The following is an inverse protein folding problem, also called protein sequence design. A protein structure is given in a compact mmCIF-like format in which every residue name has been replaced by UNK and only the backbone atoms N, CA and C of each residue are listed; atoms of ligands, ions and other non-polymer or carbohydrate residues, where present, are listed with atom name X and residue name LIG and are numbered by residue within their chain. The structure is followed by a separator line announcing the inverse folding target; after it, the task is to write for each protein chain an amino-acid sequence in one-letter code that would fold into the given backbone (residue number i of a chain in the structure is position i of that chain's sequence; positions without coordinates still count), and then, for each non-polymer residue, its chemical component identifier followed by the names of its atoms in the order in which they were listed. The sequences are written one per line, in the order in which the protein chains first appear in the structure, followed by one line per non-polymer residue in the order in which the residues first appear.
data_IF_971332700310
#
_entry.id   IF_971332700310
#
_cell.length_a   1.000
_cell.length_b   1.000
_cell.length_c   1.000
_cell.angle_alpha   90.00
_cell.angle_beta   90.00
_cell.angle_gamma   90.00
#
_symmetry.space_group_name_H-M   'P 1'
#
loop_
_entity.id
_entity.type
_entity.pdbx_description
1 polymer ?
#
# COMPACT_ATOMS: atom_id res chain seq x y z
N UNK A 1 -0.83 21.93 -18.93
CA UNK A 1 -1.73 22.39 -18.82
C UNK A 1 -2.37 21.77 -20.04
N UNK A 2 -4.11 21.43 -19.45
CA UNK A 2 -4.67 21.08 -21.20
C UNK A 2 -5.90 22.00 -20.75
N UNK A 3 -6.87 21.98 -21.86
CA UNK A 3 -8.21 22.11 -22.04
C UNK A 3 -9.08 21.14 -21.76
N UNK A 4 -10.22 21.27 -20.70
CA UNK A 4 -11.14 20.40 -20.18
C UNK A 4 -11.96 19.27 -21.48
N UNK A 5 -12.03 20.25 -22.27
CA UNK A 5 -12.79 19.83 -24.26
C UNK A 5 -11.91 18.55 -24.57
N UNK A 6 -10.50 18.69 -24.37
CA UNK A 6 -9.24 17.70 -24.74
C UNK A 6 -9.58 16.47 -24.12
N UNK A 7 -9.78 16.84 -22.30
CA UNK A 7 -9.79 15.68 -22.36
C UNK A 7 -11.09 15.20 -21.79
N UNK A 8 -12.04 15.54 -22.26
CA UNK A 8 -14.00 14.88 -22.23
C UNK A 8 -13.79 13.85 -23.32
N UNK A 9 -13.10 14.42 -24.83
CA UNK A 9 -13.07 14.07 -26.05
C UNK A 9 -12.09 12.79 -25.80
N UNK A 10 -10.92 12.67 -25.20
CA UNK A 10 -10.00 11.64 -24.78
C UNK A 10 -10.94 10.60 -23.98
N UNK A 11 -12.01 10.91 -23.28
CA UNK A 11 -12.70 10.27 -22.50
C UNK A 11 -13.56 9.50 -23.41
N UNK A 12 -14.25 10.19 -24.28
CA UNK A 12 -15.60 9.39 -25.12
C UNK A 12 -14.24 8.73 -26.36
N UNK A 13 -13.69 8.85 -26.56
CA UNK A 13 -12.98 7.97 -27.32
C UNK A 13 -12.75 6.80 -26.70
N UNK A 14 -11.90 6.47 -25.35
CA UNK A 14 -11.41 5.78 -24.80
C UNK A 14 -12.89 5.18 -24.25
N UNK A 15 -13.98 5.50 -23.88
CA UNK A 15 -15.24 5.06 -23.62
C UNK A 15 -15.80 3.91 -24.81
N UNK A 16 -15.77 4.62 -25.95
CA UNK A 16 -16.10 4.02 -27.06
C UNK A 16 -15.80 2.57 -27.35
N UNK A 17 -13.85 2.60 -27.12
CA UNK A 17 -13.20 1.29 -26.95
C UNK A 17 -13.60 0.33 -25.69
N UNK A 18 -14.20 1.02 -24.91
CA UNK A 18 -14.21 -0.11 -23.60
C UNK A 18 -15.98 -0.76 -24.82
N UNK A 19 -16.51 0.09 -25.10
CA UNK A 19 -17.79 -0.76 -25.17
C UNK A 19 -17.63 -1.29 -26.42
N UNK A 20 -16.68 -1.32 -27.54
CA UNK A 20 -16.08 -2.28 -28.19
C UNK A 20 -15.90 -3.63 -27.89
N UNK A 21 -14.87 -3.44 -27.06
CA UNK A 21 -14.15 -4.61 -25.89
C UNK A 21 -15.84 -5.54 -25.65
N UNK A 22 -16.72 -4.88 -24.62
CA UNK A 22 -17.91 -5.14 -24.05
C UNK A 22 -17.09 -6.09 -22.78
N UNK A 23 -17.77 -7.30 -23.00
CA UNK A 23 -17.17 -8.38 -21.68
C UNK A 23 -16.39 -9.89 -21.62
N UNK A 24 -15.88 -9.01 -23.30
CA UNK A 24 -15.25 -10.29 -23.95
C UNK A 24 -13.70 -10.62 -22.59
N UNK A 25 -13.18 -10.02 -21.87
CA UNK A 25 -12.39 -9.76 -21.30
C UNK A 25 -12.76 -11.07 -19.73
N UNK A 26 -13.84 -10.38 -19.11
CA UNK A 26 -14.65 -11.16 -18.34
C UNK A 26 -15.02 -12.84 -18.78
N UNK A 27 -15.37 -12.58 -20.18
CA UNK A 27 -15.91 -13.85 -20.60
C UNK A 27 -14.64 -14.83 -20.91
N UNK A 28 -13.07 -14.51 -21.39
CA UNK A 28 -11.90 -14.96 -21.30
C UNK A 28 -11.54 -15.57 -20.50
N UNK A 29 -11.33 -14.82 -19.39
CA UNK A 29 -10.42 -14.96 -18.06
C UNK A 29 -11.14 -14.77 -16.74
N UNK A 30 -12.06 -14.36 -16.79
CA UNK A 30 -12.44 -13.53 -15.32
C UNK A 30 -12.45 -12.00 -15.27
N UNK A 31 -11.68 -11.57 -15.94
CA UNK A 31 -11.17 -10.28 -15.79
C UNK A 31 -12.23 -8.98 -15.83
N UNK A 32 -11.68 -7.86 -15.58
CA UNK A 32 -12.96 -6.66 -15.73
C UNK A 32 -13.49 -6.61 -16.82
N UNK A 33 -14.99 -7.15 -16.54
CA UNK A 33 -16.02 -6.69 -17.67
C UNK A 33 -16.27 -4.95 -18.08
N UNK A 34 -17.14 -4.67 -18.25
CA UNK A 34 -16.74 -3.29 -19.63
C UNK A 34 -17.23 -2.21 -18.51
N UNK A 35 -18.25 -2.91 -17.03
CA UNK A 35 -18.63 -1.70 -16.04
C UNK A 35 -17.25 -1.37 -15.39
N UNK A 36 -16.21 -2.26 -15.08
CA UNK A 36 -14.84 -2.32 -14.52
C UNK A 36 -14.05 -1.97 -14.98
N UNK A 37 -14.03 -1.27 -16.57
CA UNK A 37 -13.20 -0.62 -17.38
C UNK A 37 -13.76 0.65 -17.16
N UNK A 38 -14.94 1.15 -17.34
CA UNK A 38 -15.65 1.87 -17.78
C UNK A 38 -15.12 2.98 -15.93
N UNK A 39 -15.41 2.21 -15.02
CA UNK A 39 -14.51 2.79 -13.69
C UNK A 39 -13.46 3.22 -12.92
N UNK A 40 -12.48 2.18 -13.97
CA UNK A 40 -11.07 2.43 -14.53
C UNK A 40 -10.87 3.57 -14.74
N UNK A 41 -11.56 3.74 -15.75
CA UNK A 41 -11.08 5.22 -16.87
C UNK A 41 -12.09 6.57 -15.58
N UNK A 42 -12.74 6.28 -14.70
CA UNK A 42 -13.25 7.30 -14.03
C UNK A 42 -12.27 7.71 -12.98
N UNK A 43 -11.56 6.41 -12.22
CA UNK A 43 -9.98 6.37 -11.33
C UNK A 43 -8.89 7.42 -12.03
N UNK A 44 -9.08 7.26 -13.45
CA UNK A 44 -7.80 7.59 -14.30
C UNK A 44 -7.86 9.10 -14.45
N UNK A 45 -9.27 9.33 -14.54
CA UNK A 45 -9.68 11.25 -14.50
C UNK A 45 -9.45 11.77 -12.86
N UNK A 46 -10.04 10.57 -12.34
CA UNK A 46 -9.39 11.13 -10.51
C UNK A 46 -8.30 11.77 -10.07
N UNK A 47 -7.17 10.58 -10.74
CA UNK A 47 -5.89 10.80 -9.91
C UNK A 47 -5.20 12.11 -10.60
N UNK A 48 -5.83 11.87 -11.73
CA UNK A 48 -4.66 12.56 -13.45
C UNK A 48 -4.97 14.29 -12.70
N UNK A 49 -6.08 14.83 -12.77
CA UNK A 49 -6.68 16.03 -12.52
C UNK A 49 -6.16 16.17 -11.15
N UNK A 50 -5.37 17.16 -10.97
CA UNK A 50 -5.32 18.06 -10.08
C UNK A 50 -6.39 19.64 -9.58
N UNK A 51 -6.03 20.33 -10.50
CA UNK A 51 -6.97 20.91 -10.25
C UNK A 51 -7.51 22.26 -11.73
N UNK A 52 -8.67 22.60 -11.51
CA UNK A 52 -9.19 23.58 -12.86
C UNK A 52 -9.39 24.66 -12.47
N UNK A 53 -9.92 25.62 -13.48
CA UNK A 53 -10.49 27.01 -13.19
C UNK A 53 -11.30 27.01 -14.38
N UNK A 54 -12.60 27.92 -14.59
CA UNK A 54 -13.35 28.66 -15.85
C UNK A 54 -13.34 29.06 -16.88
N UNK A 55 -12.00 29.88 -16.56
CA UNK A 55 -11.63 30.83 -17.09
C UNK A 55 -10.29 31.29 -16.61
N UNK A 56 -9.30 32.15 -18.16
CA UNK A 56 -8.10 32.28 -17.13
C UNK A 56 -7.41 33.37 -15.95
N UNK A 57 -8.57 34.28 -15.72
CA UNK A 57 -9.19 35.27 -14.66
C UNK A 57 -9.68 34.61 -13.39
N UNK A 58 -9.91 33.27 -13.20
CA UNK A 58 -10.49 32.65 -12.49
C UNK A 58 -9.37 32.12 -11.53
N UNK A 59 -9.52 31.85 -10.30
CA UNK A 59 -8.58 31.33 -9.56
C UNK A 59 -8.43 29.59 -9.07
N UNK A 60 -7.23 29.26 -9.69
CA UNK A 60 -7.40 27.65 -9.41
C UNK A 60 -7.67 26.93 -8.39
N UNK A 61 -8.61 26.12 -8.17
CA UNK A 61 -9.24 25.19 -7.42
C UNK A 61 -9.35 23.44 -7.61
N UNK A 62 -8.93 23.02 -6.23
CA UNK A 62 -8.21 21.60 -6.64
C UNK A 62 -9.26 20.60 -6.79
N UNK A 63 -9.72 19.91 -7.60
CA UNK A 63 -10.57 19.37 -8.36
C UNK A 63 -10.04 17.74 -9.03
N UNK A 64 -11.13 16.90 -8.80
CA UNK A 64 -10.96 15.40 -9.37
C UNK A 64 -11.83 15.27 -10.14
N UNK A 65 -11.87 14.20 -11.08
CA UNK A 65 -12.90 13.96 -12.23
C UNK A 65 -14.63 13.69 -11.40
N UNK A 66 -14.60 13.19 -10.45
CA UNK A 66 -16.06 12.79 -9.03
C UNK A 66 -16.23 14.71 -8.97
N UNK A 67 -15.81 15.57 -8.67
CA UNK A 67 -15.99 16.76 -8.53
C UNK A 67 -16.24 17.87 -10.36
N UNK A 68 -15.64 17.56 -11.31
CA UNK A 68 -15.95 17.97 -12.05
C UNK A 68 -17.32 17.50 -13.04
N UNK A 69 -17.39 16.66 -13.11
CA UNK A 69 -18.07 15.77 -13.27
C UNK A 69 -19.83 15.96 -13.82
N UNK A 70 -20.27 16.32 -12.77
CA UNK A 70 -21.70 16.98 -12.42
C UNK A 70 -21.46 18.53 -12.55
N UNK A 71 -19.96 19.13 -12.45
CA UNK A 71 -20.08 20.84 -12.51
C UNK A 71 -20.50 20.84 -14.10
N UNK A 72 -19.61 19.89 -15.04
CA UNK A 72 -19.58 19.93 -16.48
C UNK A 72 -20.92 19.82 -16.92
N UNK A 73 -21.77 18.90 -16.37
CA UNK A 73 -23.41 18.21 -16.65
C UNK A 73 -23.75 19.89 -16.41
N UNK A 74 -23.92 20.62 -15.30
CA UNK A 74 -24.49 21.77 -14.94
C UNK A 74 -24.54 22.71 -15.19
N UNK A 75 -23.12 23.03 -16.34
CA UNK A 75 -22.76 23.97 -16.93
C UNK A 75 -23.80 23.91 -18.75
N UNK A 76 -23.15 22.61 -19.21
CA UNK A 76 -24.08 22.30 -20.17
C UNK A 76 -25.39 22.62 -20.30
N UNK A 77 -25.81 22.17 -19.03
CA UNK A 77 -27.53 22.84 -19.14
C UNK A 77 -27.68 24.22 -18.52
N UNK A 78 -26.89 24.90 -18.67
CA UNK A 78 -26.96 26.23 -18.40
C UNK A 78 -26.82 26.92 -19.68
N UNK A 79 -26.23 26.13 -20.89
CA UNK A 79 -25.59 26.61 -22.17
C UNK A 79 -24.37 27.21 -22.01
N UNK A 80 -23.57 26.81 -21.09
CA UNK A 80 -21.91 27.31 -21.05
C UNK A 80 -21.38 26.11 -21.76
N UNK A 81 -20.57 27.02 -21.96
CA UNK A 81 -19.22 25.07 -22.80
C UNK A 81 -17.98 25.13 -22.02
N UNK A 82 -18.18 24.09 -21.41
CA UNK A 82 -16.90 23.63 -20.10
C UNK A 82 -15.54 23.56 -20.79
N UNK A 83 -16.25 23.21 -22.39
CA UNK A 83 -14.87 23.20 -22.77
C UNK A 83 -13.24 23.59 -23.06
N UNK A 84 -13.56 25.19 -22.55
CA UNK A 84 -12.64 26.10 -22.58
C UNK A 84 -12.26 26.28 -20.87
N UNK A 85 -12.69 25.43 -20.36
CA UNK A 85 -12.28 25.17 -18.94
C UNK A 85 -10.73 24.80 -19.23
N UNK A 86 -9.76 25.29 -18.03
CA UNK A 86 -8.32 25.13 -18.11
C UNK A 86 -8.03 24.01 -16.71
N UNK A 87 -7.34 22.62 -17.21
CA UNK A 87 -6.66 21.85 -16.68
C UNK A 87 -5.51 21.94 -16.21
N UNK A 88 -4.99 21.80 -14.83
CA UNK A 88 -3.64 21.30 -14.15
C UNK A 88 -3.82 19.90 -14.05
N UNK A 89 -3.28 19.17 -14.55
CA UNK A 89 -3.21 17.72 -14.75
C UNK A 89 -1.43 17.01 -14.34
N UNK A 90 -1.04 16.49 -13.54
CA UNK A 90 -0.43 15.21 -12.88
C UNK A 90 0.86 14.37 -14.11
N UNK A 91 -0.27 14.45 -15.06
CA UNK A 91 0.24 13.76 -16.14
C UNK A 91 0.27 14.87 -17.58
N UNK A 92 1.35 14.34 -18.29
CA UNK A 92 1.09 14.84 -19.81
C UNK A 92 -0.25 14.08 -20.35
N UNK A 93 -0.49 15.31 -21.44
CA UNK A 93 -2.32 14.13 -21.94
C UNK A 93 -1.82 13.20 -22.69
N UNK A 94 -0.60 12.85 -23.33
CA UNK A 94 0.09 12.00 -23.91
C UNK A 94 0.51 11.00 -23.09
N UNK A 95 0.36 11.02 -21.82
CA UNK A 95 0.71 9.67 -21.28
C UNK A 95 -0.23 8.94 -20.94
N UNK A 96 -1.67 9.73 -20.95
CA UNK A 96 -3.24 9.09 -20.99
C UNK A 96 -3.35 8.29 -21.72
N UNK A 97 -2.90 8.52 -23.33
CA UNK A 97 -3.09 7.84 -24.21
C UNK A 97 -2.23 7.10 -24.10
N UNK A 98 -0.91 7.03 -24.20
CA UNK A 98 -0.25 5.70 -23.80
C UNK A 98 -0.64 4.74 -22.60
N UNK A 99 -0.83 4.92 -21.80
CA UNK A 99 -1.50 3.78 -20.35
C UNK A 99 -2.92 3.14 -20.92
N UNK A 100 -3.80 4.04 -21.52
CA UNK A 100 -5.14 3.80 -22.28
C UNK A 100 -4.64 2.41 -23.17
N UNK A 101 -3.78 3.03 -23.98
CA UNK A 101 -3.36 1.42 -24.75
C UNK A 101 -3.07 0.50 -24.34
N UNK A 102 -1.70 0.52 -23.65
CA UNK A 102 -1.40 -0.72 -23.02
C UNK A 102 -2.46 -0.86 -22.29
N UNK A 103 -3.43 -0.21 -21.34
CA UNK A 103 -3.90 -1.21 -20.74
C UNK A 103 -5.19 -2.07 -21.59
N UNK A 104 -5.21 -1.69 -22.22
CA UNK A 104 -6.24 -2.56 -23.38
C UNK A 104 -5.83 -3.68 -24.54
N UNK A 105 -4.60 -3.00 -25.17
CA UNK A 105 -3.71 -3.76 -25.52
C UNK A 105 -2.95 -5.12 -25.16
N UNK A 106 -2.23 -4.85 -24.03
CA UNK A 106 -1.18 -5.68 -23.35
C UNK A 106 -1.90 -6.18 -21.53
N UNK A 107 -2.90 -5.38 -21.31
CA UNK A 107 -4.06 -6.16 -20.03
C UNK A 107 -2.79 -5.78 -19.09
N UNK A 108 -1.76 -4.97 -18.76
CA UNK A 108 -1.36 -3.97 -17.81
C UNK A 108 -2.38 -3.54 -16.77
N UNK A 109 -1.83 -4.31 -15.37
CA UNK A 109 -2.64 -3.61 -14.39
C UNK A 109 -2.88 -1.86 -14.17
N UNK A 110 -3.73 -1.45 -14.07
CA UNK A 110 -3.43 0.13 -14.28
C UNK A 110 -3.04 0.45 -13.33
N UNK A 111 -2.62 0.01 -12.10
CA UNK A 111 -1.72 0.73 -10.82
C UNK A 111 -0.92 0.30 -11.27
N UNK A 112 0.24 0.24 -12.15
CA UNK A 112 1.50 -0.53 -12.73
C UNK A 112 1.75 1.29 -13.60
N UNK A 113 0.97 1.12 -14.57
CA UNK A 113 0.38 2.49 -15.48
C UNK A 113 0.94 3.53 -14.60
N UNK A 114 0.35 4.05 -13.78
CA UNK A 114 -0.32 5.23 -12.85
C UNK A 114 1.42 5.04 -11.86
N UNK A 115 1.46 4.46 -11.38
CA UNK A 115 3.06 3.71 -10.54
C UNK A 115 2.42 4.07 -9.10
N UNK A 116 0.74 3.56 -8.88
CA UNK A 116 0.81 3.99 -7.18
C UNK A 116 -0.34 2.85 -7.28
N UNK A 117 -1.13 2.64 -6.21
CA UNK A 117 -2.00 1.93 -5.26
C UNK A 117 -2.98 2.25 -4.53
N UNK A 118 -4.40 3.20 -4.72
CA UNK A 118 -4.50 3.11 -3.30
C UNK A 118 -5.02 1.70 -2.51
N UNK A 119 -4.95 2.06 -1.29
CA UNK A 119 -4.86 0.65 -0.38
C UNK A 119 -5.15 1.73 1.27
N UNK A 120 -6.21 1.04 2.12
CA UNK A 120 -6.52 1.67 2.87
C UNK A 120 -6.64 3.23 3.00
N UNK A 121 -5.93 3.49 3.89
CA UNK A 121 -5.79 5.26 4.13
C UNK A 121 -4.33 5.55 2.97
N UNK A 122 -4.12 4.99 2.38
CA UNK A 122 -2.19 5.31 1.69
C UNK A 122 -2.26 5.25 0.29
N UNK A 123 -2.04 5.95 0.03
CA UNK A 123 -1.18 5.96 -1.60
C UNK A 123 -0.11 4.91 -1.82
N UNK A 124 -0.19 3.73 -2.07
CA UNK A 124 1.72 3.11 -1.98
C UNK A 124 1.92 3.25 -3.75
N UNK A 125 3.19 3.41 -3.73
CA UNK A 125 3.98 3.16 -4.96
C UNK A 125 4.11 2.12 -5.33
N UNK A 126 3.86 1.40 -6.40
CA UNK A 126 3.43 0.30 -7.15
C UNK A 126 4.43 0.01 -8.37
N UNK A 127 4.29 -1.27 -9.02
CA UNK A 127 5.00 -1.25 -10.17
C UNK A 127 5.43 -2.56 -10.78
N UNK A 128 5.48 -3.37 -11.86
CA UNK A 128 6.53 -4.62 -12.15
C UNK A 128 7.22 -4.99 -10.87
N UNK A 129 6.91 -6.40 -10.59
CA UNK A 129 8.03 -7.33 -9.42
C UNK A 129 7.01 -6.78 -8.16
N UNK A 130 6.06 -6.05 -7.68
CA UNK A 130 5.38 -5.73 -6.85
C UNK A 130 4.27 -6.29 -6.34
N UNK A 131 3.40 -7.50 -5.70
CA UNK A 131 2.02 -7.04 -5.69
C UNK A 131 0.86 -5.96 -5.44
N UNK A 132 0.22 -6.46 -6.45
CA UNK A 132 -0.80 -4.52 -6.19
C UNK A 132 -1.58 -4.87 -4.58
N UNK A 133 -1.59 -4.18 -3.78
CA UNK A 133 -2.48 -4.70 -2.41
C UNK A 133 -3.76 -4.60 -2.28
N UNK A 134 -4.30 -5.65 -1.87
CA UNK A 134 -5.55 -6.13 -2.49
C UNK A 134 -6.60 -5.29 -1.09
N UNK A 135 -8.02 -4.91 -1.44
CA UNK A 135 -9.24 -4.52 -0.39
C UNK A 135 -9.27 -5.54 0.54
N UNK A 136 -9.12 -6.99 0.36
CA UNK A 136 -9.56 -8.22 1.47
C UNK A 136 -8.31 -7.67 2.65
N UNK A 137 -7.24 -7.71 2.38
CA UNK A 137 -5.57 -7.10 3.15
C UNK A 137 -6.04 -6.07 4.10
N UNK A 138 -6.98 -5.37 3.64
CA UNK A 138 -7.24 -4.23 4.47
C UNK A 138 -7.63 -4.33 6.40
N UNK A 139 -8.09 -5.54 6.36
CA UNK A 139 -8.25 -5.91 7.54
C UNK A 139 -7.04 -6.41 8.59
N UNK A 140 -5.89 -6.67 8.15
CA UNK A 140 -4.56 -6.33 8.98
C UNK A 140 -4.92 -5.28 10.09
N UNK A 141 -4.70 -3.86 9.77
CA UNK A 141 -4.40 -2.85 10.96
C UNK A 141 -5.66 -3.22 12.07
N UNK A 142 -6.85 -3.62 11.31
CA UNK A 142 -7.92 -3.89 12.28
C UNK A 142 -7.75 -4.87 13.49
N UNK A 143 -6.61 -6.22 12.89
CA UNK A 143 -6.31 -7.47 13.59
C UNK A 143 -5.24 -6.61 14.57
N UNK A 144 -4.19 -6.13 14.44
CA UNK A 144 -3.15 -5.06 14.89
C UNK A 144 -3.72 -4.34 16.25
N UNK A 145 -4.75 -3.35 15.75
CA UNK A 145 -5.74 -2.60 16.82
C UNK A 145 -6.47 -3.44 18.04
N UNK A 146 -6.49 -4.84 17.20
CA UNK A 146 -7.25 -5.36 18.77
C UNK A 146 -6.58 -5.78 19.63
N UNK A 147 -5.40 -6.59 18.75
CA UNK A 147 -4.44 -7.32 19.06
C UNK A 147 -3.77 -5.99 20.88
N UNK A 148 -4.09 -4.85 20.23
CA UNK A 148 -3.39 -3.80 21.24
C UNK A 148 -4.12 -3.32 22.20
N UNK A 149 -5.44 -3.80 21.54
CA UNK A 149 -6.41 -3.38 22.77
C UNK A 149 -6.59 -4.31 24.12
N UNK A 150 -6.22 -5.66 23.40
CA UNK A 150 -6.35 -7.15 24.26
C UNK A 150 -5.33 -6.80 25.01
N UNK A 151 -3.89 -7.10 24.48
CA UNK A 151 -2.73 -6.91 24.84
C UNK A 151 -1.71 -5.46 24.62
N UNK A 152 -1.97 -4.83 25.71
CA UNK A 152 -0.97 -3.24 25.20
C UNK A 152 0.20 -3.09 25.49
N UNK A 153 1.01 -4.72 26.10
CA UNK A 153 2.31 -4.94 26.18
C UNK A 153 3.18 -5.23 25.05
N UNK A 154 1.96 -5.69 23.72
CA UNK A 154 2.62 -6.13 22.43
C UNK A 154 3.36 -4.67 21.73
N UNK A 155 2.24 -3.53 22.02
CA UNK A 155 3.20 -2.66 21.79
C UNK A 155 5.02 -2.38 21.97
N UNK A 156 5.10 -2.96 22.73
CA UNK A 156 6.56 -2.75 23.29
C UNK A 156 7.45 -3.75 22.71
N UNK A 157 7.26 -4.85 21.92
CA UNK A 157 7.87 -5.47 21.17
C UNK A 157 7.88 -5.30 19.58
N UNK A 158 9.16 -5.79 19.31
CA UNK A 158 9.03 -6.15 17.51
C UNK A 158 7.97 -6.62 16.89
N UNK A 159 7.49 -6.28 15.57
CA UNK A 159 6.31 -7.06 14.73
C UNK A 159 7.26 -7.29 13.91
N UNK A 160 6.76 -8.50 12.31
CA UNK A 160 7.26 -8.90 11.60
C UNK A 160 5.94 -8.82 10.64
N UNK A 161 6.12 -8.35 9.65
CA UNK A 161 5.58 -8.81 8.05
C UNK A 161 6.57 -9.38 7.51
N UNK A 162 5.60 -10.71 6.98
CA UNK A 162 7.12 -11.64 6.13
C UNK A 162 6.20 -11.57 4.56
N UNK A 163 6.58 -11.69 3.50
CA UNK A 163 6.53 -11.61 2.66
C UNK A 163 5.89 -9.85 2.17
N UNK A 164 6.53 -9.09 2.67
CA UNK A 164 6.06 -7.44 2.72
C UNK A 164 5.17 -6.56 1.37
N UNK A 165 6.11 -7.20 0.29
CA UNK A 165 5.54 -6.67 -0.97
C UNK A 165 5.89 -5.07 -1.34
N UNK A 166 4.55 -4.51 -1.33
CA UNK A 166 4.64 -2.94 -1.10
C UNK A 166 4.57 -2.13 0.00
N UNK A 167 5.11 -2.98 1.43
CA UNK A 167 4.57 -2.49 2.49
C UNK A 167 3.68 -1.95 2.72
N UNK A 168 2.48 -2.58 2.55
CA UNK A 168 1.50 -1.97 2.87
C UNK A 168 0.65 -2.34 4.46
N UNK A 169 1.51 -4.30 4.87
CA UNK A 169 0.80 -4.26 5.94
C UNK A 169 2.07 -3.97 7.14
N UNK A 170 2.85 -3.46 6.83
CA UNK A 170 4.21 -3.47 7.57
C UNK A 170 3.74 -1.80 7.80
N UNK A 171 3.69 -1.03 6.59
CA UNK A 171 3.21 0.56 6.85
C UNK A 171 1.94 0.56 8.06
N UNK A 172 0.59 0.06 7.77
CA UNK A 172 0.02 0.29 8.91
C UNK A 172 -0.17 -0.69 9.87
N UNK A 173 0.76 -1.50 10.44
CA UNK A 173 0.60 -1.95 11.53
C UNK A 173 2.09 -0.56 12.31
N UNK A 174 2.92 -0.65 11.93
CA UNK A 174 3.41 0.80 12.44
C UNK A 174 2.75 2.43 12.91
N UNK A 175 1.48 2.30 11.99
CA UNK A 175 0.72 3.05 12.03
C UNK A 175 -0.06 3.10 13.83
N UNK A 176 -0.44 1.81 13.73
CA UNK A 176 -1.30 1.18 14.69
C UNK A 176 -0.53 0.97 16.37
N UNK A 177 0.89 0.88 15.78
CA UNK A 177 1.50 0.13 16.86
C UNK A 177 2.18 1.81 17.66
N UNK A 178 2.80 2.95 16.64
CA UNK A 178 3.33 4.08 16.73
C UNK A 178 2.16 4.80 18.17
N UNK A 179 0.95 4.51 17.69
CA UNK A 179 -0.37 4.98 18.37
C UNK A 179 0.07 4.91 19.77
N UNK A 180 0.79 3.98 20.32
CA UNK A 180 0.85 3.55 21.65
C UNK A 180 2.07 3.28 22.22
N UNK A 181 2.98 3.15 21.22
CA UNK A 181 4.54 3.44 21.76
C UNK A 181 5.22 3.99 20.16
N UNK A 182 6.02 4.92 20.64
CA UNK A 182 6.47 5.73 19.20
C UNK A 182 7.75 5.05 18.99
N UNK A 183 8.25 4.48 19.91
CA UNK A 183 9.67 3.68 19.51
C UNK A 183 8.94 1.98 18.67
N UNK A 184 8.09 2.02 18.95
CA UNK A 184 7.71 0.50 18.04
C UNK A 184 8.68 0.26 16.94
N UNK A 185 9.07 -1.06 16.69
CA UNK A 185 9.61 -1.20 15.54
C UNK A 185 8.82 -2.40 14.94
N UNK A 186 8.55 -2.63 13.57
CA UNK A 186 8.17 -3.38 12.11
C UNK A 186 9.21 -3.63 11.42
N UNK A 187 9.18 -4.61 11.46
CA UNK A 187 10.62 -5.67 10.27
C UNK A 187 9.75 -5.80 9.38
N UNK A 188 9.92 -5.49 7.97
CA UNK A 188 9.40 -5.57 6.88
C UNK A 188 10.46 -6.63 6.33
N UNK A 189 9.75 -8.01 5.59
CA UNK A 189 10.53 -8.75 5.08
C UNK A 189 10.25 -9.55 3.94
N UNK A 190 11.28 -9.15 2.82
CA UNK A 190 10.87 -9.57 1.39
C UNK A 190 12.10 -10.37 0.94
N UNK A 191 11.92 -11.17 0.02
CA UNK A 191 12.77 -12.21 -0.54
C UNK A 191 13.33 -11.47 -1.87
N UNK A 192 12.08 -10.33 -2.48
CA UNK A 192 12.45 -9.37 -3.72
C UNK A 192 12.77 -8.24 -3.38
N UNK A 193 14.66 -8.30 -3.93
CA UNK A 193 14.83 -6.95 -3.95
C UNK A 193 14.07 -6.00 -4.42
N UNK A 194 13.17 -5.92 -5.31
CA UNK A 194 12.17 -4.80 -6.16
C UNK A 194 11.25 -4.43 -4.85
N UNK A 195 10.62 -5.80 -4.23
CA UNK A 195 9.62 -5.47 -3.63
C UNK A 195 10.00 -4.80 -2.69
N UNK A 196 10.75 -5.37 -1.69
CA UNK A 196 12.02 -4.42 -0.36
C UNK A 196 12.29 -3.07 -1.04
N UNK A 197 12.72 -2.65 -2.02
CA UNK A 197 12.79 -0.86 -2.61
C UNK A 197 11.61 -0.23 -2.30
N UNK A 198 10.32 -0.87 -2.91
CA UNK A 198 9.03 -0.30 -3.19
C UNK A 198 8.81 -0.10 -1.69
N UNK A 199 8.61 -1.45 -0.81
CA UNK A 199 8.20 -1.05 0.71
C UNK A 199 8.93 0.08 1.88
N UNK A 200 10.78 0.15 1.25
CA UNK A 200 11.08 1.21 2.14
C UNK A 200 10.90 2.63 1.62
N UNK A 201 10.71 2.63 0.43
CA UNK A 201 10.10 3.93 -0.54
C UNK A 201 9.07 4.41 0.37
N UNK A 202 7.99 3.88 0.05
CA UNK A 202 7.04 3.73 1.11
C UNK A 202 6.25 4.06 2.45
N UNK A 203 7.26 3.45 3.48
CA UNK A 203 7.78 3.40 4.52
C UNK A 203 8.33 5.13 4.92
N UNK A 204 9.18 5.73 4.10
CA UNK A 204 9.91 6.72 4.06
C UNK A 204 9.22 7.72 3.94
N UNK A 205 8.14 7.45 2.29
CA UNK A 205 7.15 8.58 2.27
C UNK A 205 5.54 8.54 3.08
N UNK A 206 5.31 7.69 3.54
CA UNK A 206 3.87 7.89 4.62
C UNK A 206 4.58 7.67 5.64
N UNK A 207 5.37 7.42 6.32
CA UNK A 207 5.70 7.32 7.76
C UNK A 207 6.59 8.83 8.60
N UNK A 208 7.40 9.18 7.18
CA UNK A 208 8.05 10.58 7.38
C UNK A 208 7.13 11.56 8.20
N UNK A 209 7.75 11.94 9.58
CA UNK A 209 7.27 13.09 10.46
C UNK A 209 7.27 14.33 9.31
N UNK A 210 5.89 15.04 9.88
CA UNK A 210 5.59 16.23 9.14
C UNK A 210 7.02 17.22 9.47
N UNK A 211 7.23 17.76 7.97
CA UNK A 211 8.38 18.82 7.61
C UNK A 211 8.23 19.73 9.17
N UNK A 212 9.14 20.05 9.74
CA UNK A 212 9.50 21.16 11.03
C UNK A 212 8.23 21.91 10.63
N UNK A 213 7.32 22.29 11.20
CA UNK A 213 6.81 23.93 11.31
C UNK A 213 7.51 24.94 11.30
N UNK A 214 7.78 25.76 10.04
CA UNK A 214 8.25 27.16 10.19
C UNK A 214 8.39 27.80 11.56
N UNK A 215 9.60 27.74 12.41
CA UNK A 215 9.42 28.86 13.33
C UNK A 215 9.01 30.09 12.88
N UNK A 216 7.46 30.74 13.73
CA UNK A 216 7.79 32.58 13.74
C UNK A 216 7.23 32.88 12.66
N UNK A 217 5.79 33.21 13.20
CA UNK A 217 4.37 34.03 12.02
C UNK A 217 3.77 34.25 12.66
N UNK A 218 3.87 34.83 14.53
CA UNK A 218 2.43 35.02 14.99
C UNK A 218 1.23 35.70 14.14
N UNK A 219 0.31 35.31 13.99
CA UNK A 219 -1.18 35.99 12.95
C UNK A 219 -1.48 36.84 13.94
N UNK A 220 -1.05 38.10 14.19
CA UNK A 220 -1.23 39.49 14.84
C UNK A 220 -2.79 39.54 13.42
N UNK A 221 -3.75 39.44 13.64
CA UNK A 221 -4.83 40.52 12.98
C UNK A 221 -4.70 41.55 12.94
N UNK A 222 -4.44 41.94 11.95
CA UNK A 222 -4.64 43.72 11.51
C UNK A 222 -4.94 43.80 9.99
N UNK A 223 -6.19 44.93 10.33
CA UNK A 223 -7.29 45.65 8.73
C UNK A 223 -6.33 45.92 7.69
N UNK A 224 -6.92 45.80 6.60
CA UNK A 224 -6.75 46.75 5.52
C UNK A 224 -5.61 48.15 5.24
N UNK A 225 -5.64 47.82 3.64
CA UNK A 225 -5.44 49.36 3.04
C UNK A 225 -4.27 48.97 2.47
N UNK A 226 -3.87 48.68 1.04
CA UNK A 226 -2.68 48.87 0.69
C UNK A 226 -2.19 50.37 -0.07
N UNK A 227 -0.62 49.99 0.25
CA UNK A 227 -0.22 51.64 -1.07
C UNK A 227 0.32 51.21 -1.96
N UNK A 228 -0.06 51.73 -3.24
CA UNK A 228 0.54 52.07 -4.41
C UNK A 228 2.02 51.42 -4.70
N UNK A 229 1.94 51.41 -5.98
CA UNK A 229 2.92 51.15 -7.81
C UNK A 229 4.27 51.89 -7.00
N UNK A 230 5.34 51.80 -7.32
CA UNK A 230 6.75 52.59 -8.13
C UNK A 230 7.71 51.67 -8.49
N UNK A 231 7.39 51.73 -9.82
CA UNK A 231 9.08 51.74 -10.73
C UNK A 231 10.09 52.03 -10.34
N UNK A 232 10.86 50.81 -10.42
CA UNK A 232 12.34 51.07 -11.35
C UNK A 232 13.00 49.55 -11.19
N UNK A 233 13.26 49.37 -12.54
CA UNK A 233 14.88 49.51 -12.96
C UNK A 233 15.91 48.56 -12.80
N UNK A 234 16.11 47.51 -13.55
CA UNK A 234 17.66 46.45 -13.67
C UNK A 234 18.59 47.19 -13.95
N UNK A 235 19.72 46.55 -14.00
CA UNK A 235 20.67 46.63 -14.80
C UNK A 235 21.49 45.19 -14.93
N UNK A 236 22.11 44.93 -15.64
CA UNK A 236 22.53 43.70 -16.61
C UNK A 236 23.84 43.53 -16.07
N UNK A 237 24.43 42.55 -16.24
CA UNK A 237 25.62 41.96 -15.40
C UNK A 237 27.25 42.94 -15.86
N UNK A 238 28.33 42.07 -14.97
CA UNK A 238 29.49 42.58 -15.27
C UNK A 238 30.59 42.04 -14.50
N UNK A 239 31.22 40.66 -15.16
CA UNK A 239 32.24 40.05 -15.12
C UNK A 239 33.33 40.69 -13.64
N UNK A 240 34.43 39.83 -13.10
CA UNK A 240 35.47 40.52 -12.59
C UNK A 240 35.98 39.41 -11.20
N UNK A 241 36.58 38.58 -11.34
CA UNK A 241 37.50 37.98 -10.37
C UNK A 241 38.07 38.61 -9.38
N UNK A 242 38.62 38.28 -8.22
CA UNK A 242 39.73 38.02 -7.63
C UNK A 242 39.29 37.68 -5.87
N UNK A 243 40.17 36.90 -5.08
CA UNK A 243 40.46 36.66 -3.78
C UNK A 243 39.81 37.14 -2.63
N UNK A 244 39.28 35.84 -1.88
CA UNK A 244 39.69 35.56 -0.53
C UNK A 244 39.31 37.22 0.32
N UNK A 245 38.26 37.13 1.48
CA UNK A 245 38.38 37.54 2.88
C UNK A 245 37.25 36.02 3.60
N UNK A 246 37.89 35.56 4.54
CA UNK A 246 36.85 35.10 5.38
C UNK A 246 36.22 35.70 6.48
N UNK A 247 35.15 35.16 6.89
CA UNK A 247 35.11 34.94 8.52
C UNK A 247 33.97 33.76 8.89
N UNK A 248 34.55 33.33 9.98
CA UNK A 248 34.15 33.16 11.41
C UNK A 248 32.58 32.33 11.11
N UNK A 249 33.04 30.41 11.24
CA UNK A 249 32.18 30.02 12.05
C UNK A 249 30.70 30.11 12.28
N UNK A 250 29.93 29.16 11.34
CA UNK A 250 28.62 28.54 11.46
C UNK A 250 29.22 27.30 12.06
N UNK A 251 28.19 27.19 13.58
CA UNK A 251 28.68 26.10 14.14
C UNK A 251 28.12 24.35 13.28
N UNK A 252 28.63 23.43 13.33
CA UNK A 252 28.16 22.40 13.00
C UNK A 252 27.18 21.42 13.24
N UNK A 253 26.13 21.53 12.59
CA UNK A 253 25.34 20.63 12.96
C UNK A 253 25.63 19.20 12.99
N UNK A 254 26.25 18.41 13.94
CA UNK A 254 26.89 17.07 14.20
C UNK A 254 25.42 16.18 13.14
N UNK A 255 26.07 15.07 12.62
CA UNK A 255 25.33 14.10 11.91
C UNK A 255 23.84 13.69 12.79
N UNK A 256 23.23 13.88 12.34
CA UNK A 256 21.30 13.79 12.92
C UNK A 256 21.73 12.22 13.68
N UNK A 257 21.22 12.03 14.97
CA UNK A 257 20.94 10.52 15.16
C UNK A 257 20.27 9.68 14.02
N UNK A 258 20.67 8.90 13.60
CA UNK A 258 20.02 7.58 12.45
C UNK A 258 18.55 7.67 12.77
N UNK A 259 17.83 8.51 12.02
CA UNK A 259 15.95 8.38 12.11
C UNK A 259 16.04 6.68 12.90
N UNK A 260 15.39 6.46 13.59
CA UNK A 260 14.86 4.69 13.82
C UNK A 260 13.67 4.30 13.02
N UNK A 261 13.70 4.05 11.90
CA UNK A 261 13.01 3.63 11.06
C UNK A 261 11.91 2.56 11.59
N UNK A 262 10.52 3.74 11.68
CA UNK A 262 9.62 2.67 12.37
C UNK A 262 9.07 1.32 11.57
N UNK A 263 10.12 1.17 10.37
CA UNK A 263 10.04 0.08 9.23
C UNK A 263 10.88 -0.26 9.12
N UNK A 264 11.56 -1.15 9.33
CA UNK A 264 13.14 -1.72 8.92
C UNK A 264 12.67 -2.94 7.87
N UNK A 265 13.03 -2.44 6.77
CA UNK A 265 13.17 -3.39 5.72
C UNK A 265 14.04 -4.27 5.77
N UNK A 266 13.77 -5.49 5.75
CA UNK A 266 15.28 -6.41 5.16
C UNK A 266 15.09 -7.49 4.13
N UNK A 267 15.99 -7.86 3.46
CA UNK A 267 16.28 -9.34 2.55
C UNK A 267 16.74 -9.70 2.90
N UNK A 268 15.21 -11.21 2.81
CA UNK A 268 15.82 -12.77 3.11
C UNK A 268 14.58 -13.46 3.01
N UNK A 269 14.61 -14.89 3.17
CA UNK A 269 13.18 -15.74 3.34
C UNK A 269 12.62 -15.61 4.26
N UNK A 270 11.49 -15.42 4.81
CA UNK A 270 10.64 -15.55 5.71
C UNK A 270 11.49 -15.29 7.42
N UNK A 271 11.67 -15.85 8.24
CA UNK A 271 12.06 -15.18 9.53
C UNK A 271 13.76 -15.85 9.72
N UNK A 272 14.82 -15.78 8.11
CA UNK A 272 16.04 -16.16 7.97
C UNK A 272 16.45 -14.59 8.51
N UNK A 273 16.38 -13.49 8.14
CA UNK A 273 16.67 -12.40 8.64
C UNK A 273 16.30 -12.10 10.26
N UNK A 274 15.62 -12.48 10.81
CA UNK A 274 15.44 -12.34 12.26
C UNK A 274 15.05 -13.35 13.41
N UNK A 275 16.02 -14.25 12.41
CA UNK A 275 16.40 -15.49 13.84
C UNK A 275 17.06 -14.67 15.33
N UNK A 276 17.53 -13.96 15.00
CA UNK A 276 17.86 -12.82 16.15
C UNK A 276 16.91 -12.24 17.47
N UNK A 277 15.75 -12.41 16.60
CA UNK A 277 14.30 -11.70 17.29
C UNK A 277 13.30 -13.29 18.04
N UNK A 278 14.11 -14.24 17.84
CA UNK A 278 13.42 -15.63 18.61
C UNK A 278 12.95 -15.44 19.81
N UNK A 279 11.24 -15.80 19.66
CA UNK A 279 10.87 -15.67 21.19
C UNK A 279 10.56 -14.17 21.79
N UNK A 280 11.02 -13.09 21.06
CA UNK A 280 10.32 -11.65 21.29
C UNK A 280 9.54 -10.85 20.18
N UNK A 281 8.73 -11.55 18.78
CA UNK A 281 7.98 -11.10 18.18
C UNK A 281 6.94 -10.68 19.05
N UNK A 282 5.72 -9.71 18.91
CA UNK A 282 4.66 -9.48 19.58
C UNK A 282 3.83 -9.41 18.48
N UNK A 283 4.50 -9.31 17.25
CA UNK A 283 3.02 -9.86 16.24
C UNK A 283 4.10 -10.47 14.86
N UNK A 284 3.63 -11.50 13.95
CA UNK A 284 3.28 -11.68 12.88
C UNK A 284 2.77 -11.51 12.11
N UNK A 285 2.51 -10.40 10.94
CA UNK A 285 1.01 -10.95 10.09
C UNK A 285 1.90 -11.06 8.73
N UNK A 286 1.35 -11.88 7.51
CA UNK A 286 1.62 -12.32 6.67
C UNK A 286 0.29 -12.12 5.52
N UNK A 287 0.54 -11.76 3.64
CA UNK A 287 -0.18 -12.28 2.84
C UNK A 287 0.86 -13.13 1.71
N UNK A 288 0.73 -14.40 2.60
CA UNK A 288 1.88 -14.87 1.69
C UNK A 288 1.41 -15.55 0.21
N UNK A 289 2.39 -16.24 -0.58
CA UNK A 289 2.00 -16.52 -1.92
C UNK A 289 0.90 -18.00 -1.71
N UNK A 290 -0.08 -18.12 -1.92
CA UNK A 290 -1.07 -18.95 -1.65
C UNK A 290 -2.26 -19.76 -2.70
N UNK A 291 -1.74 -18.97 -4.03
CA UNK A 291 -2.51 -19.92 -5.61
C UNK A 291 -1.94 -20.86 -5.19
N UNK A 292 -2.75 -21.94 -5.18
CA UNK A 292 -2.53 -23.44 -6.27
C UNK A 292 -1.74 -23.40 -7.14
N UNK A 293 -0.70 -23.79 -7.65
CA UNK A 293 0.15 -23.50 -9.20
C UNK A 293 -0.78 -24.31 -9.97
N UNK A 294 -1.49 -25.48 -9.84
CA UNK A 294 -2.40 -25.70 -11.43
C UNK A 294 -3.35 -24.59 -11.69
N UNK A 295 -4.04 -23.69 -10.51
CA UNK A 295 -4.43 -22.91 -10.93
C UNK A 295 -4.00 -21.32 -11.45
N UNK A 296 -2.64 -21.43 -11.32
CA UNK A 296 -1.81 -20.19 -12.07
C UNK A 296 -2.28 -19.52 -13.66
N UNK A 297 -2.12 -20.85 -14.35
CA UNK A 297 -2.72 -21.00 -15.77
C UNK A 297 -4.17 -20.00 -15.99
N UNK A 298 -5.15 -20.19 -15.13
CA UNK A 298 -6.32 -19.76 -15.30
C UNK A 298 -6.49 -18.27 -14.61
N UNK A 299 -5.20 -17.89 -14.29
CA UNK A 299 -5.22 -16.26 -13.52
C UNK A 299 -5.80 -15.43 -14.45
N UNK A 300 -6.61 -14.02 -14.42
CA UNK A 300 -6.65 -12.83 -15.46
C UNK A 300 -5.30 -12.35 -15.59
N UNK A 301 -5.12 -12.31 -17.13
CA UNK A 301 -4.02 -11.61 -17.48
C UNK A 301 -3.70 -10.24 -16.59
N UNK A 302 -4.09 -9.94 -16.09
CA UNK A 302 -3.34 -8.19 -15.21
C UNK A 302 -2.47 -8.74 -14.18
N UNK A 303 -3.29 -10.06 -13.65
CA UNK A 303 -2.76 -11.07 -13.07
C UNK A 303 -1.80 -11.64 -13.04
N UNK A 304 -1.83 -12.83 -14.29
CA UNK A 304 -0.86 -13.53 -14.24
C UNK A 304 0.06 -13.22 -15.36
N UNK A 305 0.00 -12.09 -15.99
CA UNK A 305 1.00 -11.49 -17.02
C UNK A 305 2.19 -10.95 -16.11
N UNK A 306 1.90 -9.68 -15.33
CA UNK A 306 2.40 -8.94 -14.92
C UNK A 306 2.66 -8.53 -13.50
N UNK A 307 2.24 -9.54 -12.56
CA UNK A 307 2.08 -9.57 -11.47
C UNK A 307 3.28 -10.57 -10.91
N UNK A 308 4.46 -10.46 -9.88
CA UNK A 308 5.52 -11.38 -9.98
C UNK A 308 4.66 -13.02 -9.31
N UNK A 309 4.89 -13.74 -10.49
CA UNK A 309 4.68 -15.29 -9.74
C UNK A 309 4.83 -16.09 -8.62
N UNK A 310 6.31 -15.12 -8.31
CA UNK A 310 6.99 -15.82 -6.51
C UNK A 310 5.98 -15.29 -5.91
N UNK A 311 5.49 -14.17 -6.04
CA UNK A 311 4.02 -13.31 -4.57
C UNK A 311 2.52 -14.18 -4.95
N UNK A 312 2.40 -14.77 -5.18
CA UNK A 312 1.37 -15.73 -6.18
C UNK A 312 1.17 -16.93 -5.75
N UNK A 313 2.24 -18.13 -6.59
CA UNK A 313 2.62 -19.17 -6.38
C UNK A 313 2.89 -19.89 -5.06
N UNK A 314 1.43 -20.31 -4.65
CA UNK A 314 1.64 -20.72 -3.61
C UNK A 314 1.92 -22.58 -3.21
N UNK A 315 2.61 -22.99 -4.67
CA UNK A 315 3.13 -24.48 -4.54
C UNK A 315 1.76 -25.42 -5.07
N UNK A 316 2.10 -26.48 -5.10
CA UNK A 316 0.99 -27.64 -5.61
C UNK A 316 0.01 -27.88 -4.70
N UNK A 317 -0.70 -28.91 -5.07
CA UNK A 317 -1.79 -29.14 -4.43
C UNK A 317 -2.83 -28.04 -3.96
N UNK A 318 -2.73 -27.73 -2.84
CA UNK A 318 -3.60 -26.84 -2.26
C UNK A 318 -3.09 -25.22 -2.02
N UNK A 319 -2.16 -24.70 -2.49
CA UNK A 319 -1.11 -23.97 -2.54
C UNK A 319 -0.86 -23.82 -1.14
N UNK A 320 -0.16 -24.66 -0.23
CA UNK A 320 0.12 -24.35 1.57
C UNK A 320 1.42 -24.57 1.65
N UNK A 321 2.63 -24.62 0.63
CA UNK A 321 3.65 -24.45 0.88
C UNK A 321 4.33 -23.02 1.45
N UNK A 322 4.30 -21.91 1.17
CA UNK A 322 4.74 -20.92 1.98
C UNK A 322 3.84 -20.67 3.72
N UNK A 323 2.22 -21.13 4.00
CA UNK A 323 1.94 -21.29 4.73
C UNK A 323 2.44 -21.97 5.84
N UNK A 324 2.55 -23.76 5.53
CA UNK A 324 3.09 -24.65 5.89
C UNK A 324 4.24 -23.96 6.50
N UNK A 325 5.49 -23.89 6.14
CA UNK A 325 7.10 -22.96 6.32
C UNK A 325 6.48 -22.18 7.47
N UNK A 326 5.34 -21.11 7.27
CA UNK A 326 4.98 -20.12 8.41
C UNK A 326 5.17 -20.36 9.74
N UNK A 327 3.56 -21.62 9.66
CA UNK A 327 2.99 -21.94 10.63
C UNK A 327 4.56 -23.28 11.41
N UNK A 328 5.06 -23.70 10.47
CA UNK A 328 5.77 -24.74 11.32
C UNK A 328 6.79 -24.48 12.67
N UNK A 329 7.16 -22.43 11.84
CA UNK A 329 8.40 -21.89 12.47
C UNK A 329 7.35 -20.54 13.66
N UNK A 330 6.24 -20.27 13.77
CA UNK A 330 5.78 -18.89 13.75
C UNK A 330 5.71 -19.01 15.58
N UNK A 331 5.76 -20.87 16.19
CA UNK A 331 5.84 -20.28 17.21
C UNK A 331 6.93 -20.18 18.41
N UNK A 332 7.71 -20.52 17.85
CA UNK A 332 9.09 -20.24 18.36
C UNK A 332 9.62 -18.41 17.69
N UNK A 333 9.25 -17.61 17.44
CA UNK A 333 9.57 -16.40 16.90
C UNK A 333 8.97 -15.42 18.02
N UNK A 334 7.45 -15.70 18.09
CA UNK A 334 6.45 -15.31 18.93
C UNK A 334 7.10 -15.17 20.44
N UNK A 335 7.18 -13.79 21.00
CA UNK A 335 6.66 -13.83 22.67
C UNK A 335 5.14 -14.26 23.01
N UNK A 336 5.10 -15.20 23.97
CA UNK A 336 4.54 -15.38 24.74
C UNK A 336 3.12 -14.18 25.08
N UNK A 337 2.34 -14.68 24.56
CA UNK A 337 0.61 -13.38 24.24
C UNK A 337 1.09 -13.07 22.94
N UNK A 338 1.67 -13.51 22.15
CA UNK A 338 1.73 -12.70 20.46
C UNK A 338 0.89 -12.98 19.47
N UNK A 339 0.59 -12.40 18.62
CA UNK A 339 -0.19 -12.26 17.48
C UNK A 339 0.21 -13.21 16.16
N UNK A 340 -0.13 -14.12 15.61
CA UNK A 340 -0.14 -14.54 14.51
C UNK A 340 -1.05 -14.10 13.56
N UNK A 341 -1.18 -13.00 11.93
CA UNK A 341 -2.35 -13.75 11.38
C UNK A 341 -1.74 -14.08 10.15
N UNK A 342 -2.45 -14.82 9.34
CA UNK A 342 -2.08 -14.87 7.75
C UNK A 342 -3.02 -14.93 6.70
N UNK A 343 -3.19 -14.37 6.05
CA UNK A 343 -3.89 -14.50 4.62
C UNK A 343 -4.18 -15.43 4.33
N UNK A 344 -5.11 -16.48 3.40
CA UNK A 344 -5.07 -17.33 2.63
C UNK A 344 -5.79 -17.23 1.49
N UNK A 345 -5.83 -18.43 0.10
CA UNK A 345 -7.12 -17.94 -0.95
C UNK A 345 -8.27 -18.12 -0.29
N UNK A 346 -8.59 -18.50 1.10
CA UNK A 346 -9.80 -18.48 1.87
C UNK A 346 -10.61 -20.38 1.70
N UNK A 347 -12.15 -20.71 2.30
CA UNK A 347 -12.24 -22.02 2.45
C UNK A 347 -11.36 -22.75 3.25
N UNK A 348 -11.56 -24.15 2.25
CA UNK A 348 -10.76 -25.08 2.77
C UNK A 348 -9.13 -24.43 3.75
N UNK A 349 -8.48 -23.71 3.05
CA UNK A 349 -7.18 -23.34 2.30
C UNK A 349 -6.61 -23.03 4.17
N UNK A 350 -8.07 -22.15 4.52
CA UNK A 350 -7.67 -21.17 5.70
C UNK A 350 -8.44 -21.93 6.96
N UNK A 351 -9.43 -23.24 6.31
CA UNK A 351 -9.31 -24.31 7.47
C UNK A 351 -8.15 -25.30 7.92
N UNK A 352 -7.23 -25.27 7.05
CA UNK A 352 -6.46 -26.19 6.97
C UNK A 352 -5.16 -25.30 7.62
N UNK A 353 -4.95 -24.52 7.31
CA UNK A 353 -4.18 -23.19 8.38
C UNK A 353 -4.42 -23.42 9.50
N UNK A 354 -5.73 -23.08 10.07
CA UNK A 354 -6.23 -23.35 11.15
C UNK A 354 -5.82 -24.46 11.69
N UNK A 355 -6.44 -25.67 11.45
CA UNK A 355 -5.41 -26.57 11.93
C UNK A 355 -4.11 -26.88 12.44
N UNK A 356 -3.54 -26.12 10.99
CA UNK A 356 -1.83 -26.41 11.69
C UNK A 356 -1.51 -25.48 12.93
N UNK A 357 -2.08 -24.53 12.82
CA UNK A 357 -1.95 -23.75 14.42
C UNK A 357 -2.72 -24.28 15.33
N UNK A 358 -3.84 -25.45 15.54
CA UNK A 358 -3.58 -26.04 16.63
C UNK A 358 -3.13 -26.96 17.09
N UNK A 359 -2.77 -27.56 16.05
CA UNK A 359 -1.79 -28.68 16.43
C UNK A 359 -0.28 -28.53 16.29
N UNK A 360 -0.29 -27.23 16.17
CA UNK A 360 1.48 -26.73 16.11
C UNK A 360 1.90 -26.70 18.09
N UNK A 361 3.02 -27.74 18.12
CA UNK A 361 3.49 -28.09 19.25
C UNK A 361 4.40 -27.04 20.18
N UNK A 362 4.28 -26.67 21.63
CA UNK A 362 4.94 -26.38 22.06
C UNK A 362 6.43 -26.11 22.00
N UNK A 363 7.44 -24.95 21.59
CA UNK A 363 8.97 -24.79 21.35
C UNK A 363 9.47 -25.54 22.37
N UNK A 364 10.30 -26.58 22.10
CA UNK A 364 11.19 -27.31 23.39
C UNK A 364 10.16 -28.64 23.93
N UNK A 365 9.12 -28.56 23.90
CA UNK A 365 8.18 -30.35 23.69
C UNK A 365 9.27 -30.80 23.28
N UNK A 366 10.02 -31.89 23.86
CA UNK A 366 10.30 -32.90 22.99
C UNK A 366 9.36 -34.21 21.86
N UNK A 367 9.83 -34.64 20.83
CA UNK A 367 9.14 -35.51 19.84
C UNK A 367 8.89 -36.61 20.87
N UNK A 368 7.33 -36.63 21.48
CA UNK A 368 7.44 -37.68 22.50
C UNK A 368 6.11 -37.74 23.26
N UNK A 369 4.97 -37.05 22.05
CA UNK A 369 3.64 -37.05 23.09
C UNK A 369 2.90 -37.72 21.56
N UNK A 370 1.95 -38.58 22.22
CA UNK A 370 1.68 -39.32 20.75
C UNK A 370 0.03 -38.80 20.06
N UNK A 371 0.17 -39.24 18.86
CA UNK A 371 -1.26 -39.49 18.18
C UNK A 371 -2.34 -39.51 19.27
N UNK A 372 -3.23 -38.22 19.59
CA UNK A 372 -4.31 -37.81 20.29
C UNK A 372 -5.24 -37.28 19.23
N UNK A 373 -6.39 -37.93 18.38
CA UNK A 373 -7.46 -36.80 17.86
C UNK A 373 -7.95 -36.17 19.06
N UNK A 374 -7.89 -34.71 19.40
CA UNK A 374 -8.04 -33.79 19.70
C UNK A 374 -7.51 -32.36 20.15
N UNK A 375 -7.68 -31.45 18.64
CA UNK A 375 -6.62 -30.34 18.74
C UNK A 375 -7.34 -29.39 19.84
N UNK A 376 -6.13 -29.15 21.06
CA UNK A 376 -6.03 -28.16 21.50
C UNK A 376 -5.58 -28.35 23.50
N UNK A 377 -5.38 -29.87 22.95
CA UNK A 377 -4.21 -30.14 24.31
C UNK A 377 -3.36 -28.92 25.20
N UNK A 378 -3.04 -29.19 26.25
CA UNK A 378 -2.23 -28.75 26.99
C UNK A 378 -1.50 -28.14 26.79
N UNK A 379 -0.42 -29.11 25.36
CA UNK A 379 0.88 -29.13 24.64
C UNK A 379 0.70 -28.00 23.51
N UNK A 380 -0.36 -27.32 23.25
CA UNK A 380 -0.58 -27.09 21.82
C UNK A 380 0.10 -25.22 22.27
N UNK A 381 0.94 -25.13 21.02
CA UNK A 381 1.62 -23.50 20.92
C UNK A 381 0.62 -22.28 20.94
N UNK A 382 -0.58 -22.50 20.75
CA UNK A 382 -1.65 -21.23 19.94
C UNK A 382 -2.85 -21.51 20.67
N UNK A 383 -3.34 -20.52 21.18
CA UNK A 383 -4.53 -20.48 21.46
C UNK A 383 -5.50 -19.62 20.97
N UNK A 384 -7.05 -19.56 20.80
CA UNK A 384 -7.67 -18.57 20.18
C UNK A 384 -7.48 -18.74 18.56
N UNK A 385 -7.43 -19.92 18.02
CA UNK A 385 -7.03 -20.13 16.60
C UNK A 385 -8.62 -19.92 15.71
N UNK A 386 -8.76 -18.54 15.22
CA UNK A 386 -9.87 -18.08 14.58
C UNK A 386 -9.93 -17.90 13.04
N UNK A 387 -10.81 -18.38 12.21
CA UNK A 387 -11.01 -18.04 11.30
C UNK A 387 -12.05 -16.81 10.77
N UNK A 388 -11.83 -16.00 10.20
CA UNK A 388 -12.43 -14.72 9.57
C UNK A 388 -12.90 -14.37 8.77
N UNK A 389 -13.89 -13.41 8.38
CA UNK A 389 -14.14 -13.30 6.76
C UNK A 389 -13.36 -12.02 6.56
N UNK A 390 -13.45 -12.12 5.18
CA UNK A 390 -12.88 -10.47 4.51
C UNK A 390 -13.94 -9.58 4.04
N UNK A 391 -13.70 -8.47 3.35
CA UNK A 391 -14.74 -7.96 3.05
C UNK A 391 -15.96 -7.86 2.70
N UNK A 392 -15.84 -9.39 1.37
CA UNK A 392 -16.61 -10.11 0.92
C UNK A 392 -17.53 -11.48 1.60
N UNK A 393 -17.38 -11.10 2.72
CA UNK A 393 -17.54 -12.66 3.75
C UNK A 393 -16.63 -14.03 3.07
N UNK A 394 -15.59 -13.91 2.48
CA UNK A 394 -15.26 -15.16 2.30
C UNK A 394 -13.99 -14.87 3.70
N UNK A 395 -14.11 -16.46 4.09
CA UNK A 395 -13.27 -16.96 4.94
C UNK A 395 -11.98 -16.76 4.78
N UNK A 396 -11.14 -16.33 5.11
CA UNK A 396 -10.03 -15.63 4.13
C UNK A 396 -8.63 -15.64 5.49
N UNK A 397 -8.78 -15.17 6.63
CA UNK A 397 -7.39 -14.88 7.45
C UNK A 397 -7.96 -15.76 8.75
N UNK A 398 -6.67 -16.38 8.78
CA UNK A 398 -6.51 -17.10 10.27
C UNK A 398 -5.40 -16.31 11.05
N UNK A 399 -6.12 -16.20 12.40
CA UNK A 399 -5.24 -15.72 13.35
C UNK A 399 -5.09 -16.21 14.61
N UNK A 400 -3.94 -16.48 15.18
CA UNK A 400 -4.00 -17.09 16.49
C UNK A 400 -3.20 -16.25 17.13
N UNK A 401 -3.62 -16.40 19.00
CA UNK A 401 -2.54 -16.14 19.82
C UNK A 401 -1.56 -17.28 20.52
N UNK A 402 0.19 -16.91 20.53
CA UNK A 402 0.47 -17.62 20.99
C UNK A 402 0.32 -17.71 22.50
N UNK A 403 0.53 -18.83 23.30
CA UNK A 403 -0.23 -19.25 24.59
C UNK A 403 1.09 -18.88 25.47
N UNK A 404 0.17 -17.44 26.60
CA UNK A 404 1.00 -17.13 27.68
C UNK A 404 1.90 -18.17 28.46
N UNK A 405 2.44 -18.57 28.91
CA UNK A 405 2.95 -19.80 29.90
C UNK A 405 2.50 -19.21 31.41
#
# INVERSE_FOLDING_TARGET
MAPLGALLEWKAVMAGRIEELGDSWEAEDGGPGKEGLLRELDWVLDDVIESSRPSPSAPWEGASWRTLEPAVRAARYRGQDPGAWELRLRAAPQALWEWWERRLRDRVPFQYLIGSAHWHAYVLAVGPGVLIPRPETEIFPDLVRQALAERPGLAALPWADLGTGSGAIAISAADELRRRNPAAEVWAVDLSPVAAAFAAFNADSILAPPPPRAAGGTAAAASTTPPASSSTSAPTPATGSSSASAPASASGQGPAAPRQAHVRVVRGSWFEPLRHLRGRLGGVLSNPPYIPRAQMRGLQAEVGRHEPHSALDGGEGPGLDSLQELCAEVACMLAPGGLVALETAGGEQADQVADMLRCAPEPGAGAGAGEGAGGGGPGAAFERVEVLEDCYGVRRFVRAYRRGG
#
